data_IF_577869986177
#
_entry.id   IF_577869986177
#
_cell.length_a   1.000
_cell.length_b   1.000
_cell.length_c   1.000
_cell.angle_alpha   90.00
_cell.angle_beta   90.00
_cell.angle_gamma   90.00
#
_symmetry.space_group_name_H-M   'P 1'
#
loop_
_entity.id
_entity.type
_entity.pdbx_description
1 polymer ?
#
# COMPACT_ATOMS: atom_id res chain seq x y z
N UNK A 1 -8.53 -10.44 -2.85
CA UNK A 1 -7.90 -8.94 -2.82
C UNK A 1 -7.15 -8.92 -1.32
N UNK A 2 -5.87 -7.95 -2.04
CA UNK A 2 -4.55 -8.28 -0.78
C UNK A 2 -5.07 -7.72 0.78
N UNK A 3 -4.48 -7.91 1.93
CA UNK A 3 -4.84 -7.55 2.75
C UNK A 3 -4.51 -5.69 2.66
N UNK A 4 -5.68 -5.22 3.80
CA UNK A 4 -5.24 -3.90 4.12
C UNK A 4 -4.33 -3.19 5.20
N UNK A 5 -3.58 -2.69 5.07
CA UNK A 5 -2.18 -2.06 5.92
C UNK A 5 -3.10 -2.09 7.09
N UNK A 6 -2.27 -2.22 8.31
CA UNK A 6 -3.17 -1.80 9.58
C UNK A 6 -3.31 -0.15 9.84
N UNK A 7 -3.97 0.18 10.09
CA UNK A 7 -3.38 1.56 11.09
C UNK A 7 -3.44 1.96 13.11
N UNK A 8 -2.32 2.62 12.98
CA UNK A 8 -2.42 3.34 14.39
C UNK A 8 -3.28 5.04 14.51
N UNK A 9 -3.63 4.63 15.46
CA UNK A 9 -4.67 6.40 15.99
C UNK A 9 -6.07 6.02 16.63
N UNK A 10 -6.58 6.89 16.71
CA UNK A 10 -8.11 6.87 17.14
C UNK A 10 -9.06 6.11 16.06
N UNK A 11 -8.83 6.33 14.59
CA UNK A 11 -9.96 5.87 13.89
C UNK A 11 -9.69 4.55 14.29
N UNK A 12 -11.42 3.59 13.80
CA UNK A 12 -11.90 2.36 14.20
C UNK A 12 -11.89 2.39 12.50
N UNK A 13 -12.30 0.66 12.14
CA UNK A 13 -12.60 0.14 11.04
C UNK A 13 -12.29 0.90 9.82
N UNK A 14 -11.20 1.21 9.82
CA UNK A 14 -10.09 1.60 8.65
C UNK A 14 -8.69 0.95 8.37
N UNK A 15 -8.74 0.91 7.14
CA UNK A 15 -7.29 0.22 7.07
C UNK A 15 -6.65 1.14 5.59
N UNK A 16 -5.26 0.79 5.20
CA UNK A 16 -4.95 1.58 4.01
C UNK A 16 -4.59 0.52 2.95
N UNK A 17 -5.30 0.59 1.76
CA UNK A 17 -4.77 -0.08 0.34
C UNK A 17 -3.64 0.77 -0.12
N UNK A 18 -2.60 0.20 -0.50
CA UNK A 18 -1.63 0.52 -1.66
C UNK A 18 -2.00 -0.30 -3.14
N UNK A 19 -1.40 0.42 -3.80
CA UNK A 19 -1.38 0.47 -5.31
C UNK A 19 -0.07 0.89 -6.10
N UNK A 20 0.06 -0.21 -6.58
CA UNK A 20 1.63 0.03 -8.04
C UNK A 20 0.73 0.97 -8.85
N UNK A 21 1.77 1.80 -9.66
CA UNK A 21 1.60 2.22 -10.87
C UNK A 21 0.71 0.93 -11.94
N UNK A 22 1.05 0.29 -11.98
CA UNK A 22 0.21 -0.62 -12.71
C UNK A 22 -1.28 -0.94 -12.28
N UNK A 23 -1.63 -0.54 -11.63
CA UNK A 23 -3.04 -0.73 -11.02
C UNK A 23 -3.51 -2.02 -10.07
N UNK A 24 -2.23 -2.89 -9.54
CA UNK A 24 -2.12 -3.83 -8.89
C UNK A 24 -2.61 -3.30 -7.46
N UNK A 25 -2.93 -3.91 -6.78
CA UNK A 25 -2.73 -3.81 -5.31
C UNK A 25 -1.77 -5.11 -4.63
N UNK A 26 -1.21 -3.92 -3.59
CA UNK A 26 -0.20 -4.61 -3.25
C UNK A 26 -0.69 -5.61 -1.69
N UNK A 27 0.20 -6.82 -1.57
CA UNK A 27 -0.16 -7.24 -0.13
C UNK A 27 1.44 -6.88 0.62
N UNK A 28 0.87 -6.98 2.14
CA UNK A 28 2.08 -6.65 3.15
C UNK A 28 3.17 -7.82 2.89
N UNK A 29 4.22 -7.98 2.84
CA UNK A 29 5.39 -8.63 2.82
C UNK A 29 5.42 -9.76 1.22
N UNK A 30 5.02 -9.33 0.16
CA UNK A 30 4.87 -10.06 -0.92
C UNK A 30 5.43 -9.04 -1.88
N UNK A 31 6.22 -9.44 -2.98
CA UNK A 31 6.39 -9.10 -4.02
C UNK A 31 5.96 -8.70 -5.37
N UNK A 32 5.26 -7.35 -5.44
CA UNK A 32 4.62 -6.94 -6.61
C UNK A 32 4.75 -7.93 -7.92
N UNK A 33 3.25 -7.85 -8.80
CA UNK A 33 3.20 -8.69 -9.38
C UNK A 33 3.98 -8.63 -10.70
N UNK A 34 3.77 -7.01 -11.41
CA UNK A 34 4.39 -6.57 -12.53
C UNK A 34 5.91 -6.10 -12.13
N UNK A 35 6.38 -6.35 -12.80
CA UNK A 35 8.43 -5.71 -12.60
C UNK A 35 7.80 -4.74 -12.88
N UNK A 36 9.29 -3.22 -12.34
CA UNK A 36 9.90 -2.33 -12.86
C UNK A 36 10.39 -2.32 -13.67
N UNK A 37 10.60 -2.13 -15.12
CA UNK A 37 11.56 -1.73 -16.28
C UNK A 37 12.43 -1.27 -15.59
N UNK A 38 13.81 -1.47 -15.61
CA UNK A 38 15.01 -0.47 -15.67
C UNK A 38 15.24 0.32 -16.43
N UNK A 39 15.58 1.61 -16.35
CA UNK A 39 16.27 2.42 -17.54
C UNK A 39 17.09 3.24 -16.97
N UNK A 40 17.80 3.63 -18.14
CA UNK A 40 19.16 4.27 -18.32
C UNK A 40 18.48 5.38 -17.44
N UNK A 41 19.78 5.53 -16.24
CA UNK A 41 19.57 6.79 -15.28
C UNK A 41 18.70 6.45 -14.12
N UNK A 42 17.94 7.44 -13.78
CA UNK A 42 17.15 7.16 -12.91
C UNK A 42 15.66 6.56 -13.01
N UNK A 43 15.31 5.69 -12.08
CA UNK A 43 14.21 4.53 -11.95
C UNK A 43 13.74 5.01 -10.60
N UNK A 44 12.16 5.56 -11.17
CA UNK A 44 10.70 6.09 -10.15
C UNK A 44 10.06 5.13 -10.04
N UNK A 45 9.96 4.41 -8.34
CA UNK A 45 9.00 3.70 -8.11
C UNK A 45 7.55 4.29 -7.81
N UNK A 46 6.42 3.89 -7.93
CA UNK A 46 5.20 5.12 -7.68
C UNK A 46 3.98 4.27 -7.03
N UNK A 47 3.62 4.37 -6.01
CA UNK A 47 2.59 3.77 -5.48
C UNK A 47 1.43 5.20 -4.91
N UNK A 48 0.35 4.64 -4.79
CA UNK A 48 -0.64 4.98 -4.36
C UNK A 48 -1.62 4.44 -3.01
N UNK A 49 -1.84 5.22 -1.63
CA UNK A 49 -2.71 5.51 -0.72
C UNK A 49 -3.63 5.63 -0.86
N UNK A 50 -4.36 4.88 -0.03
CA UNK A 50 -5.80 4.85 0.03
C UNK A 50 -6.47 4.81 1.20
N UNK A 51 -7.30 5.48 1.52
CA UNK A 51 -7.96 4.50 3.03
C UNK A 51 -9.35 3.58 2.37
N UNK A 52 -9.43 2.48 3.47
CA UNK A 52 -10.28 2.03 3.09
C UNK A 52 -11.17 1.76 4.02
N UNK A 53 -12.72 1.52 3.75
CA UNK A 53 -13.29 0.93 5.44
C UNK A 53 -13.28 -0.74 5.25
N UNK A 54 -13.08 -1.32 6.88
CA UNK A 54 -12.79 -2.47 7.17
C UNK A 54 -14.21 -3.00 7.66
N UNK A 55 -15.35 -2.35 7.86
CA UNK A 55 -16.56 -2.81 8.77
C UNK A 55 -17.44 -1.61 7.62
N UNK A 56 -18.90 -2.03 8.40
CA UNK A 56 -19.85 -0.89 8.07
C UNK A 56 -20.21 0.51 8.28
N UNK A 57 -19.09 0.57 9.39
CA UNK A 57 -19.29 1.73 10.13
C UNK A 57 -17.85 2.00 10.73
N UNK A 58 -17.40 3.06 9.92
CA UNK A 58 -16.44 3.78 10.63
C UNK A 58 -16.09 5.19 11.82
N UNK A 59 -15.50 4.90 12.66
CA UNK A 59 -15.10 5.92 13.32
C UNK A 59 -14.08 7.36 12.69
N UNK A 60 -14.61 8.54 12.80
CA UNK A 60 -13.65 8.99 12.64
C UNK A 60 -12.58 9.50 13.79
N UNK A 61 -10.72 9.86 13.06
CA UNK A 61 -10.01 9.80 14.03
C UNK A 61 -8.34 9.97 12.97
N UNK A 62 -7.16 9.80 13.17
CA UNK A 62 -6.04 9.81 13.26
C UNK A 62 -6.20 8.15 12.55
N UNK A 63 -5.52 7.96 11.27
CA UNK A 63 -5.18 6.40 11.04
C UNK A 63 -3.69 6.44 10.19
N UNK A 64 -2.75 6.26 10.89
CA UNK A 64 -1.32 6.10 10.31
C UNK A 64 -0.89 4.52 10.22
N UNK A 65 -0.32 4.63 9.06
CA UNK A 65 0.80 3.28 9.01
C UNK A 65 2.02 3.33 8.48
N UNK A 66 2.61 2.34 8.75
CA UNK A 66 4.08 2.65 8.30
C UNK A 66 4.43 1.19 7.20
N UNK A 67 4.65 1.56 5.88
CA UNK A 67 4.64 0.44 4.98
C UNK A 67 6.52 0.82 4.45
N UNK A 68 6.83 -0.74 4.88
CA UNK A 68 8.47 -0.46 4.64
C UNK A 68 8.56 -1.37 3.02
N UNK A 69 9.18 -0.92 2.33
CA UNK A 69 9.69 -1.78 0.89
C UNK A 69 11.09 -2.55 0.44
N UNK A 70 11.23 -3.59 0.11
CA UNK A 70 12.63 -4.03 -0.27
C UNK A 70 12.52 -3.61 -1.58
N UNK A 71 13.41 -2.99 -2.09
CA UNK A 71 13.84 -3.08 -3.21
C UNK A 71 15.12 -4.26 -3.56
N UNK A 72 14.41 -5.41 -4.68
CA UNK A 72 15.60 -6.15 -5.31
C UNK A 72 15.97 -6.16 -6.33
N UNK A 73 16.93 -6.43 -7.60
CA UNK A 73 17.55 -6.64 -8.65
C UNK A 73 18.23 -8.04 -9.22
N UNK A 74 17.06 -8.45 -9.92
CA UNK A 74 17.25 -9.82 -10.83
C UNK A 74 17.93 -9.81 -12.14
#
# INVERSE_FOLDING_TARGET
MPALFATTGLATNVGIRLQASAGEFLDNGKEQVAPVVLQDGNNTVSFAAMYESTAATVTPGEADSVANFTVAYN
#
